data_IF_854081041385
#
_entry.id   IF_854081041385
#
_cell.length_a   1.000
_cell.length_b   1.000
_cell.length_c   1.000
_cell.angle_alpha   90.00
_cell.angle_beta   90.00
_cell.angle_gamma   90.00
#
_symmetry.space_group_name_H-M   'P 1'
#
loop_
_entity.id
_entity.type
_entity.pdbx_description
1 polymer ?
#
# COMPACT_ATOMS: atom_id res chain seq x y z
N UNK A 1 13.70 -14.76 2.64
CA UNK A 1 12.91 -13.80 2.28
C UNK A 1 14.17 -12.64 2.55
N UNK A 2 14.41 -11.21 2.38
CA UNK A 2 15.12 -10.50 2.56
C UNK A 2 14.07 -9.85 4.47
N UNK A 3 15.02 -9.35 4.93
CA UNK A 3 14.59 -8.89 6.07
C UNK A 3 13.29 -7.54 6.37
N UNK A 4 13.38 -6.72 5.13
CA UNK A 4 12.52 -5.58 5.10
C UNK A 4 11.59 -5.83 4.31
N UNK A 5 11.58 -7.42 3.66
CA UNK A 5 10.45 -7.71 2.80
C UNK A 5 9.17 -8.42 3.81
N UNK A 6 10.47 -9.31 5.04
CA UNK A 6 9.48 -10.00 6.43
C UNK A 6 8.78 -9.28 7.23
N UNK A 7 9.60 -7.88 7.62
CA UNK A 7 8.58 -6.78 8.20
C UNK A 7 8.01 -6.36 7.65
N UNK A 8 7.84 -6.29 6.46
CA UNK A 8 6.20 -5.67 5.38
C UNK A 8 5.24 -6.50 5.67
N UNK A 9 5.59 -7.61 5.76
CA UNK A 9 4.39 -8.78 5.64
C UNK A 9 4.27 -8.74 7.06
N UNK A 10 4.67 -8.45 8.34
CA UNK A 10 4.51 -8.56 9.94
C UNK A 10 3.76 -7.52 10.11
N UNK A 11 4.17 -6.24 9.20
CA UNK A 11 3.11 -5.03 9.68
C UNK A 11 1.67 -5.62 9.35
N UNK A 12 1.42 -5.99 8.17
CA UNK A 12 -0.11 -6.11 7.63
C UNK A 12 -0.97 -7.13 8.46
N UNK A 13 0.18 -7.87 9.00
CA UNK A 13 -0.66 -8.59 10.45
C UNK A 13 -1.12 -7.89 11.49
N UNK A 14 -0.31 -6.89 11.85
CA UNK A 14 -0.32 -5.69 12.92
C UNK A 14 -1.17 -4.97 12.65
N UNK A 15 -1.76 -3.99 11.42
CA UNK A 15 -2.54 -3.56 10.69
C UNK A 15 -4.19 -4.39 11.00
N UNK A 16 -4.08 -5.58 9.96
CA UNK A 16 -5.46 -5.86 10.12
C UNK A 16 -6.22 -6.38 11.30
N UNK A 17 -5.44 -7.07 12.19
CA UNK A 17 -5.33 -7.69 13.76
C UNK A 17 -6.32 -6.36 14.40
N UNK A 18 -5.04 -5.24 14.37
CA UNK A 18 -5.76 -3.92 15.53
C UNK A 18 -7.07 -3.25 14.38
N UNK A 19 -6.97 -2.81 13.05
CA UNK A 19 -7.84 -2.80 12.71
C UNK A 19 -9.37 -3.13 12.89
N UNK A 20 -9.25 -4.48 13.11
CA UNK A 20 -10.52 -5.20 13.06
C UNK A 20 -10.90 -4.81 14.85
N UNK A 21 -9.70 -5.33 15.34
CA UNK A 21 -10.04 -4.66 17.52
C UNK A 21 -10.39 -3.03 17.50
N UNK A 22 -10.38 -1.92 16.56
CA UNK A 22 -10.72 -0.92 16.67
C UNK A 22 -11.84 0.35 17.68
N UNK A 23 -13.10 -0.86 17.62
CA UNK A 23 -13.47 0.12 18.31
C UNK A 23 -14.52 -0.72 19.56
N UNK A 24 -13.43 -2.03 19.75
CA UNK A 24 -13.47 -2.81 21.02
C UNK A 24 -12.13 -2.45 22.43
N UNK A 25 -11.02 -2.69 21.47
CA UNK A 25 -9.65 -2.04 22.38
C UNK A 25 -9.21 -0.66 22.60
N UNK A 26 -9.43 -0.45 23.72
CA UNK A 26 -8.67 1.29 23.15
C UNK A 26 -6.94 0.93 22.84
N UNK A 27 -7.22 2.14 22.31
CA UNK A 27 -6.00 2.16 21.24
C UNK A 27 -5.57 1.77 20.26
N UNK A 28 -6.55 0.53 19.66
CA UNK A 28 -6.18 -0.37 18.94
C UNK A 28 -6.34 0.24 17.59
N UNK A 29 -6.98 1.36 17.19
CA UNK A 29 -6.86 2.19 15.56
C UNK A 29 -5.64 2.60 15.88
N UNK A 30 -4.81 3.39 16.92
CA UNK A 30 -3.71 4.27 17.02
C UNK A 30 -2.89 3.21 16.52
N UNK A 31 -2.89 2.02 17.01
CA UNK A 31 -1.84 0.84 16.40
C UNK A 31 -1.80 0.18 15.44
N UNK A 32 -3.04 0.43 15.00
CA UNK A 32 -3.54 0.32 13.43
C UNK A 32 -2.77 1.10 12.27
N UNK A 33 -2.86 2.22 12.52
CA UNK A 33 -2.08 3.98 11.92
C UNK A 33 -0.67 4.10 11.90
N UNK A 34 0.09 3.46 13.07
CA UNK A 34 1.59 3.46 13.42
C UNK A 34 2.08 2.82 12.43
N UNK A 35 0.98 1.42 12.43
CA UNK A 35 1.47 -0.08 11.92
C UNK A 35 1.74 0.22 10.31
N UNK A 36 0.61 1.19 9.68
CA UNK A 36 0.43 1.63 8.48
C UNK A 36 1.32 2.89 8.26
N UNK A 37 1.66 3.48 8.84
CA UNK A 37 3.29 4.86 9.17
C UNK A 37 3.99 4.03 8.51
N UNK A 38 4.23 2.80 9.52
CA UNK A 38 5.50 2.37 9.19
C UNK A 38 5.80 1.41 8.16
N UNK A 39 4.66 0.94 8.13
CA UNK A 39 5.04 0.01 6.88
C UNK A 39 5.23 0.78 5.15
N UNK A 40 4.68 1.75 5.39
CA UNK A 40 4.53 2.84 4.22
C UNK A 40 6.23 3.83 4.02
N UNK A 41 6.91 3.71 5.46
CA UNK A 41 8.26 4.35 5.48
C UNK A 41 9.41 3.46 4.78
N UNK A 42 8.86 2.15 4.52
CA UNK A 42 9.57 1.35 3.81
C UNK A 42 9.53 0.84 2.58
N UNK A 43 8.16 1.65 2.16
CA UNK A 43 7.42 1.42 0.76
C UNK A 43 8.47 1.45 -0.19
N UNK A 44 9.21 2.21 -0.43
CA UNK A 44 9.70 2.56 -1.82
C UNK A 44 11.50 1.63 -1.71
N UNK A 45 11.78 1.59 -0.49
CA UNK A 45 13.07 0.07 -0.40
C UNK A 45 12.30 -1.42 -1.01
N UNK A 46 11.33 -1.26 -0.28
CA UNK A 46 10.28 -2.83 -0.10
C UNK A 46 9.66 -3.35 -1.99
N UNK A 47 9.23 -2.00 -2.51
CA UNK A 47 8.97 -1.87 -3.87
C UNK A 47 10.40 -2.26 -4.67
N UNK A 48 11.78 -1.68 -4.66
CA UNK A 48 12.48 -2.30 -5.15
C UNK A 48 13.65 -3.56 -4.91
N UNK A 49 13.26 -3.97 -3.59
CA UNK A 49 13.39 -5.41 -3.65
C UNK A 49 12.19 -6.70 -4.16
N UNK A 50 11.39 -6.18 -4.56
CA UNK A 50 10.00 -6.77 -4.89
C UNK A 50 10.68 -6.74 -6.51
N UNK A 51 10.67 -6.09 -7.02
CA UNK A 51 11.12 -6.28 -8.63
C UNK A 51 12.49 -6.93 -8.50
N UNK A 52 13.51 -6.75 -7.72
CA UNK A 52 14.61 -7.98 -8.09
C UNK A 52 14.70 -9.19 -7.65
N UNK A 53 13.65 -9.48 -6.92
CA UNK A 53 13.08 -10.91 -6.43
C UNK A 53 12.32 -11.27 -7.81
N UNK A 54 11.60 -10.43 -8.35
CA UNK A 54 10.65 -10.92 -9.53
C UNK A 54 11.44 -10.96 -10.36
N UNK A 55 12.48 -10.54 -10.95
CA UNK A 55 13.47 -10.31 -12.39
C UNK A 55 14.13 -11.35 -11.80
N UNK A 56 14.49 -12.08 -10.58
CA UNK A 56 14.97 -13.38 -10.59
C UNK A 56 14.51 -14.29 -10.74
N UNK A 57 13.63 -14.26 -10.35
CA UNK A 57 12.91 -15.63 -10.86
C UNK A 57 12.46 -15.68 -12.39
N UNK A 58 12.56 -14.95 -12.96
CA UNK A 58 12.22 -14.66 -14.60
C UNK A 58 13.47 -14.84 -15.35
N UNK A 59 14.58 -15.14 -14.60
CA UNK A 59 15.99 -14.90 -15.49
C UNK A 59 15.71 -16.62 -15.69
N UNK A 60 16.33 -16.79 -17.33
CA UNK A 60 15.95 -18.16 -18.09
C UNK A 60 17.10 -18.86 -17.44
N UNK A 61 16.51 -20.47 -16.82
CA UNK A 61 17.72 -21.34 -16.50
C UNK A 61 18.57 -21.63 -17.45
N UNK A 62 20.29 -21.70 -17.75
CA UNK A 62 21.17 -21.75 -18.71
C UNK A 62 20.82 -23.48 -18.90
N UNK A 63 20.06 -24.24 -18.43
CA UNK A 63 20.07 -25.69 -19.09
C UNK A 63 18.80 -25.83 -19.77
N UNK A 64 17.78 -25.26 -19.90
CA UNK A 64 16.72 -25.44 -21.14
C UNK A 64 16.38 -23.62 -22.17
N UNK A 65 17.19 -24.62 -23.14
CA UNK A 65 16.97 -23.26 -23.85
C UNK A 65 15.73 -22.79 -24.30
N UNK A 66 15.00 -22.11 -23.58
CA UNK A 66 13.81 -21.65 -23.24
C UNK A 66 14.38 -20.28 -23.47
N UNK A 67 12.94 -19.31 -24.75
CA UNK A 67 13.57 -18.11 -24.70
C UNK A 67 13.05 -17.35 -23.43
N UNK A 68 13.59 -16.29 -23.61
CA UNK A 68 12.89 -15.30 -22.13
C UNK A 68 11.64 -14.87 -22.86
N UNK A 69 10.76 -15.34 -22.16
CA UNK A 69 9.09 -14.85 -21.90
C UNK A 69 9.30 -13.18 -21.93
N UNK A 70 8.72 -12.86 -22.76
CA UNK A 70 8.33 -11.17 -22.78
C UNK A 70 7.68 -10.81 -21.04
N UNK A 71 8.04 -11.04 -20.13
CA UNK A 71 7.85 -11.10 -18.97
C UNK A 71 7.30 -9.27 -18.56
N UNK A 72 5.63 -9.13 -18.94
CA UNK A 72 5.59 -7.67 -18.66
C UNK A 72 5.91 -7.12 -17.28
N UNK A 73 5.96 -6.09 -17.07
CA UNK A 73 6.56 -5.49 -15.87
C UNK A 73 5.44 -5.96 -14.22
N UNK A 74 5.78 -6.67 -14.00
CA UNK A 74 4.90 -6.93 -12.91
C UNK A 74 4.47 -6.23 -11.79
N UNK A 75 3.40 -5.94 -11.95
CA UNK A 75 2.60 -4.77 -11.39
C UNK A 75 2.68 -5.14 -9.83
N UNK A 76 3.44 -4.46 -8.81
CA UNK A 76 3.55 -4.54 -7.18
C UNK A 76 2.40 -4.91 -6.66
N UNK A 77 2.10 -5.77 -5.79
CA UNK A 77 0.61 -5.91 -5.01
C UNK A 77 -0.15 -5.36 -4.36
N UNK A 78 -0.97 -5.05 -3.95
CA UNK A 78 -1.73 -4.21 -3.09
C UNK A 78 -1.30 -4.19 -1.78
N UNK A 79 -1.21 -3.01 -1.48
CA UNK A 79 -0.06 -2.27 -0.23
C UNK A 79 -0.69 -1.99 0.86
N UNK A 80 -1.62 -3.03 1.75
CA UNK A 80 -2.01 -2.66 3.20
C UNK A 80 -2.31 -1.91 3.67
N UNK A 81 -1.12 -0.95 4.04
CA UNK A 81 -0.86 -0.13 4.65
C UNK A 81 -1.21 1.64 4.01
N UNK A 82 -1.08 2.16 2.61
CA UNK A 82 -1.53 2.57 2.13
C UNK A 82 -2.74 2.72 1.56
N UNK A 83 -3.75 1.76 1.48
CA UNK A 83 -4.95 1.51 1.30
C UNK A 83 -5.82 1.40 2.80
N UNK A 84 -5.40 1.25 3.73
CA UNK A 84 -5.84 1.05 5.03
C UNK A 84 -5.50 2.27 5.79
N UNK A 85 -4.69 3.04 5.85
CA UNK A 85 -4.32 4.42 5.89
C UNK A 85 -5.84 5.68 5.09
N UNK A 86 -5.79 5.10 4.04
CA UNK A 86 -6.54 5.88 3.01
C UNK A 86 -8.07 5.71 3.43
N UNK A 87 -8.42 4.63 3.97
CA UNK A 87 -9.73 4.28 4.24
C UNK A 87 -10.18 5.31 5.32
N UNK A 88 -8.94 4.68 6.50
CA UNK A 88 -8.84 5.53 7.78
C UNK A 88 -8.99 7.23 8.00
N UNK A 89 -8.46 7.82 7.47
CA UNK A 89 -8.39 8.90 6.32
C UNK A 89 -9.52 9.50 5.84
N UNK A 90 -9.81 8.72 4.60
CA UNK A 90 -11.31 9.33 4.26
C UNK A 90 -12.32 9.20 5.64
N UNK A 91 -12.05 8.18 6.27
CA UNK A 91 -13.67 8.26 7.35
C UNK A 91 -13.58 9.22 8.27
N UNK A 92 -12.44 9.99 8.40
CA UNK A 92 -12.17 10.55 9.75
C UNK A 92 -12.26 12.38 8.67
N UNK A 93 -12.81 12.16 7.65
CA UNK A 93 -13.26 13.27 6.61
C UNK A 93 -11.67 14.32 6.32
N UNK A 94 -10.57 13.52 6.18
CA UNK A 94 -9.13 14.09 5.89
C UNK A 94 -8.95 13.76 4.53
N UNK A 95 -9.58 14.30 3.86
CA UNK A 95 -9.48 13.99 2.28
C UNK A 95 -7.86 14.35 1.65
N UNK A 96 -7.96 15.53 1.70
CA UNK A 96 -6.27 15.92 1.40
C UNK A 96 -5.27 14.71 1.67
N UNK A 97 -5.83 13.88 2.57
CA UNK A 97 -4.34 13.12 3.36
C UNK A 97 -4.41 12.10 2.57
N UNK A 98 -5.82 11.52 2.59
CA UNK A 98 -6.18 10.12 1.44
C UNK A 98 -5.75 10.21 0.13
N UNK A 99 -6.06 11.51 -0.47
CA UNK A 99 -5.23 12.11 -1.95
C UNK A 99 -3.51 11.61 -2.35
N UNK A 100 -3.12 12.21 -1.21
CA UNK A 100 -1.18 12.20 -0.97
C UNK A 100 -1.53 10.78 -0.90
N UNK A 101 -1.87 10.11 0.12
CA UNK A 101 -1.10 8.67 0.27
C UNK A 101 -1.72 7.71 -0.97
N UNK A 102 -2.43 8.28 -1.63
CA UNK A 102 -3.22 7.24 -2.92
C UNK A 102 -2.13 7.22 -4.38
N UNK A 103 -1.74 8.97 -4.27
CA UNK A 103 -0.91 9.55 -5.23
C UNK A 103 0.80 8.77 -5.05
N UNK A 104 1.14 8.74 -3.68
CA UNK A 104 2.27 8.11 -3.29
C UNK A 104 2.26 6.93 -3.66
N UNK A 105 1.63 5.96 -2.92
CA UNK A 105 1.54 4.58 -3.64
C UNK A 105 1.60 4.30 -5.07
N UNK A 106 0.21 4.86 -5.78
CA UNK A 106 0.50 4.86 -7.58
C UNK A 106 1.78 5.34 -8.15
N UNK A 107 2.67 6.33 -7.38
CA UNK A 107 3.91 6.35 -8.06
C UNK A 107 5.24 5.44 -7.46
N UNK A 108 4.78 4.89 -6.43
CA UNK A 108 5.79 4.13 -6.04
C UNK A 108 5.05 2.74 -6.95
N UNK A 109 4.38 2.49 -7.82
CA UNK A 109 4.47 1.72 -8.29
C UNK A 109 2.91 0.46 -7.85
N UNK A 110 2.36 0.57 -6.37
CA UNK A 110 1.49 -0.52 -5.90
C UNK A 110 0.74 -0.56 -6.56
N UNK A 111 -0.26 -1.30 -6.82
CA UNK A 111 -1.56 -1.87 -7.18
C UNK A 111 -2.58 -1.64 -6.18
N UNK A 112 -3.46 -1.01 -6.56
CA UNK A 112 -4.76 -0.54 -5.58
C UNK A 112 -5.71 -0.16 -7.05
N UNK A 113 -7.18 0.11 -5.76
CA UNK A 113 -7.81 1.33 -7.12
C UNK A 113 -8.12 3.10 -6.83
N UNK A 114 -6.44 3.50 -6.84
CA UNK A 114 -5.90 4.57 -6.38
C UNK A 114 -6.87 6.27 -7.50
N UNK A 115 -6.95 5.40 -8.47
CA UNK A 115 -7.63 7.01 -9.44
C UNK A 115 -8.99 6.87 -8.92
N UNK A 116 -9.80 5.83 -8.73
CA UNK A 116 -11.10 5.84 -7.96
C UNK A 116 -11.03 6.75 -6.62
N UNK A 117 -10.33 6.47 -5.63
CA UNK A 117 -10.22 6.48 -4.45
C UNK A 117 -9.80 8.06 -4.53
N UNK A 118 -8.90 8.77 -4.87
CA UNK A 118 -8.59 10.13 -5.84
C UNK A 118 -9.99 10.99 -6.35
N UNK A 119 -10.37 10.09 -7.12
CA UNK A 119 -11.43 11.59 -7.16
C UNK A 119 -12.60 11.21 -6.31
N UNK A 120 -13.43 9.89 -5.81
CA UNK A 120 -13.93 10.20 -4.83
C UNK A 120 -13.73 11.21 -3.34
N UNK A 121 -12.70 11.11 -2.76
CA UNK A 121 -12.15 12.45 -2.01
C UNK A 121 -11.75 13.46 -2.68
N UNK A 122 -11.63 13.91 -3.40
CA UNK A 122 -11.64 15.31 -4.09
C UNK A 122 -12.99 15.67 -4.62
N UNK A 123 -14.22 15.09 -4.55
CA UNK A 123 -15.66 15.49 -4.56
C UNK A 123 -16.16 15.36 -3.37
N UNK A 124 -15.28 15.04 -2.24
CA UNK A 124 -16.05 15.03 -1.01
C UNK A 124 -15.37 15.98 -0.32
N UNK A 125 -14.27 16.32 -0.72
CA UNK A 125 -13.31 17.60 -0.19
C UNK A 125 -13.64 19.04 -0.45
N UNK A 126 -14.44 18.95 -2.18
CA UNK A 126 -14.94 20.35 -2.75
C UNK A 126 -16.80 20.02 -1.85
N UNK A 127 -17.19 19.28 -1.53
CA UNK A 127 -18.47 19.13 -0.79
C UNK A 127 -18.10 19.87 0.73
N UNK A 128 -17.53 19.43 1.39
CA UNK A 128 -16.91 19.92 2.53
C UNK A 128 -16.46 21.42 2.43
N UNK A 129 -16.00 21.80 1.95
CA UNK A 129 -15.30 23.04 1.43
C UNK A 129 -16.60 24.46 1.19
N UNK A 130 -17.76 23.61 0.17
CA UNK A 130 -18.90 24.56 -0.14
C UNK A 130 -19.99 24.26 1.42
N UNK A 131 -20.08 23.25 2.60
CA UNK A 131 -20.54 23.75 3.18
C UNK A 131 -20.24 24.22 4.54
N UNK A 132 -19.29 25.08 4.33
CA UNK A 132 -18.43 25.49 5.12
C UNK A 132 -18.09 27.05 5.62
#
# INVERSE_FOLDING_TARGET
>A
MKPLIKKHFELIQVIESNYRLRDIEAGALKKAISACNEQIAIAPEVAQLFHQEFEALNQPSTKDNKQPLATPVVALPVHTGYTQLAIIREQQARFAEAICLCREAQALGWADDWDNRIARCQQKQKKQAANS
#
